data_IF_841374467904
#
_entry.id   IF_841374467904
#
_cell.length_a   1.000
_cell.length_b   1.000
_cell.length_c   1.000
_cell.angle_alpha   90.00
_cell.angle_beta   90.00
_cell.angle_gamma   90.00
#
_symmetry.space_group_name_H-M   'P 1'
#
loop_
_entity.id
_entity.type
_entity.pdbx_description
1 polymer ?
#
# COMPACT_ATOMS: atom_id res chain seq x y z
N UNK A 1 11.90 -12.58 -12.01
CA UNK A 1 10.57 -12.62 -11.92
C UNK A 1 9.34 -12.79 -12.20
N UNK A 2 8.27 -14.20 -12.46
CA UNK A 2 7.56 -13.62 -12.90
C UNK A 2 6.26 -12.81 -12.13
N UNK A 3 5.64 -12.23 -13.04
CA UNK A 3 4.34 -10.90 -12.20
C UNK A 3 3.42 -11.24 -12.81
N UNK A 4 2.01 -11.19 -11.91
CA UNK A 4 0.79 -11.43 -12.79
C UNK A 4 0.15 -10.55 -11.74
N UNK A 5 -1.19 -9.99 -11.99
CA UNK A 5 -1.96 -8.52 -11.20
C UNK A 5 -3.24 -8.75 -11.84
N UNK A 6 -3.93 -8.57 -10.69
CA UNK A 6 -5.39 -8.55 -10.89
C UNK A 6 -5.80 -7.18 -10.31
N UNK A 7 -7.02 -6.34 -10.45
CA UNK A 7 -7.06 -5.31 -10.03
C UNK A 7 -8.83 -5.09 -10.87
N UNK A 8 -10.10 -5.21 -9.50
CA UNK A 8 -11.03 -4.48 -9.82
C UNK A 8 -11.90 -3.50 -9.22
N UNK A 9 -12.39 -2.97 -9.57
CA UNK A 9 -13.44 -1.58 -8.35
C UNK A 9 -14.06 -2.38 -7.66
N UNK A 10 -14.04 -2.02 -6.53
CA UNK A 10 -14.96 -2.73 -5.18
C UNK A 10 -16.22 -2.42 -5.26
N UNK A 11 -16.72 -1.22 -6.26
CA UNK A 11 -17.94 -1.28 -6.25
C UNK A 11 -18.47 -0.68 -7.86
N UNK A 12 -19.47 -1.71 -8.56
CA UNK A 12 -19.64 -1.42 -10.06
C UNK A 12 -19.63 0.17 -10.02
N UNK A 13 -19.56 0.28 -11.07
CA UNK A 13 -19.72 1.99 -11.76
C UNK A 13 -18.95 3.13 -11.50
N UNK A 14 -18.33 2.57 -10.25
CA UNK A 14 -17.07 3.63 -9.49
C UNK A 14 -15.85 3.37 -10.14
N UNK A 15 -14.91 4.50 -9.99
CA UNK A 15 -13.78 4.40 -10.64
C UNK A 15 -12.99 3.63 -9.76
N UNK A 16 -12.17 2.54 -10.51
CA UNK A 16 -11.24 1.71 -8.88
C UNK A 16 -9.99 2.65 -8.11
N UNK A 17 -9.88 2.67 -7.56
CA UNK A 17 -8.82 3.20 -6.39
C UNK A 17 -7.60 3.24 -6.42
N UNK A 18 -7.54 1.53 -6.44
CA UNK A 18 -6.33 0.80 -6.29
C UNK A 18 -5.71 1.12 -7.77
N UNK A 19 -4.15 0.88 -7.69
CA UNK A 19 -3.19 0.80 -8.71
C UNK A 19 -2.17 -0.23 -8.36
N UNK A 20 -1.84 -0.98 -9.82
CA UNK A 20 -0.45 -1.60 -9.48
C UNK A 20 0.49 -1.08 -10.35
N UNK A 21 1.78 -0.65 -10.17
CA UNK A 21 2.93 -0.61 -11.55
C UNK A 21 3.74 -1.85 -11.03
N UNK A 22 4.35 -2.23 -12.12
CA UNK A 22 5.95 -3.73 -11.77
C UNK A 22 6.70 -2.94 -12.84
N UNK A 23 7.62 -3.55 -12.44
CA UNK A 23 9.29 -3.83 -13.26
C UNK A 23 9.81 -5.47 -13.13
N UNK A 24 10.34 -5.72 -13.98
CA UNK A 24 11.42 -6.84 -14.11
C UNK A 24 11.68 -7.09 -12.31
N UNK A 25 11.82 -6.87 -11.80
CA UNK A 25 12.29 -7.37 -10.14
C UNK A 25 11.60 -6.57 -9.07
N UNK A 26 10.30 -5.76 -9.48
CA UNK A 26 10.15 -4.90 -8.16
C UNK A 26 8.39 -5.03 -8.71
N UNK A 27 7.79 -4.91 -7.28
CA UNK A 27 6.17 -4.55 -7.72
C UNK A 27 6.04 -3.20 -6.59
N UNK A 28 5.17 -2.49 -7.24
CA UNK A 28 4.12 -1.53 -5.85
C UNK A 28 2.84 -1.23 -5.92
N UNK A 29 2.29 -1.47 -4.98
CA UNK A 29 0.61 -1.48 -5.10
C UNK A 29 0.30 -0.32 -4.12
N UNK A 30 -0.86 0.13 -4.04
CA UNK A 30 -1.39 1.38 -3.80
C UNK A 30 -2.92 0.93 -4.07
N UNK A 31 -3.80 1.21 -2.23
CA UNK A 31 -4.80 0.40 -2.69
C UNK A 31 -5.35 2.05 -1.40
N UNK A 32 -6.35 2.80 -2.76
CA UNK A 32 -6.64 4.38 -2.20
C UNK A 32 -7.56 4.41 -1.31
N UNK A 33 -7.27 5.31 -0.44
CA UNK A 33 -8.80 5.79 0.29
C UNK A 33 -9.59 6.91 0.14
N UNK A 34 -10.06 6.89 -0.07
CA UNK A 34 -11.58 8.15 -0.33
C UNK A 34 -11.98 8.47 1.27
N UNK A 35 -12.22 9.83 0.90
CA UNK A 35 -13.04 10.09 2.43
C UNK A 35 -14.42 9.97 2.02
N UNK A 36 -15.24 10.15 3.00
CA UNK A 36 -16.36 9.41 3.02
C UNK A 36 -17.47 10.50 2.14
N UNK A 37 -18.26 10.26 1.39
CA UNK A 37 -19.26 11.92 0.68
C UNK A 37 -19.76 12.69 1.78
N UNK A 38 -19.55 14.08 0.58
CA UNK A 38 -19.99 15.12 1.61
C UNK A 38 -19.35 15.91 2.38
N UNK A 39 -17.45 14.93 2.15
CA UNK A 39 -16.77 15.48 3.14
C UNK A 39 -15.36 16.36 2.31
N UNK A 40 -15.42 17.81 2.60
CA UNK A 40 -14.65 19.01 2.11
C UNK A 40 -12.95 17.87 2.03
N UNK A 41 -12.64 17.94 1.28
CA UNK A 41 -10.86 17.34 1.27
C UNK A 41 -10.01 17.93 1.29
N UNK A 42 -10.69 19.11 0.87
CA UNK A 42 -9.43 20.30 0.37
C UNK A 42 -8.71 20.50 -0.91
N UNK A 43 -8.88 19.28 -1.44
CA UNK A 43 -8.27 18.85 -3.10
C UNK A 43 -9.31 18.79 -4.11
N UNK A 44 -8.94 19.54 -5.02
CA UNK A 44 -9.25 19.48 -6.35
C UNK A 44 -8.96 18.06 -6.92
N UNK A 45 -8.31 17.56 -6.40
CA UNK A 45 -8.08 16.45 -7.42
C UNK A 45 -8.66 15.10 -6.14
N UNK A 46 -9.14 13.90 -6.78
CA UNK A 46 -9.46 12.59 -6.25
C UNK A 46 -8.40 11.71 -5.82
N UNK A 47 -9.61 10.43 -5.40
CA UNK A 47 -7.97 9.36 -4.95
C UNK A 47 -7.60 8.71 -6.53
N UNK A 48 -8.06 8.37 -7.04
CA UNK A 48 -7.11 7.94 -8.61
C UNK A 48 -6.42 9.09 -9.47
N UNK A 49 -6.37 10.26 -8.99
CA UNK A 49 -5.03 11.17 -9.47
C UNK A 49 -3.91 10.75 -8.53
N UNK A 50 -4.36 10.71 -6.89
CA UNK A 50 -3.64 10.80 -6.46
C UNK A 50 -2.75 9.47 -6.40
N UNK A 51 -3.26 7.79 -6.52
CA UNK A 51 -2.57 7.15 -7.03
C UNK A 51 -1.92 6.61 -8.27
N UNK A 52 -1.94 7.29 -9.15
CA UNK A 52 -1.85 7.51 -10.34
C UNK A 52 -0.35 7.86 -10.14
N UNK A 53 -0.34 9.28 -9.81
CA UNK A 53 0.96 10.02 -9.68
C UNK A 53 2.20 9.50 -8.61
N UNK A 54 1.12 9.47 -7.43
CA UNK A 54 2.39 8.25 -6.33
C UNK A 54 3.15 7.25 -7.07
N UNK A 55 2.28 6.59 -8.34
CA UNK A 55 2.54 5.29 -8.54
C UNK A 55 3.73 5.84 -9.55
N UNK A 56 3.71 6.63 -10.49
CA UNK A 56 4.16 7.15 -11.50
C UNK A 56 5.63 7.82 -10.86
N UNK A 57 5.85 8.53 -9.84
CA UNK A 57 6.84 8.89 -8.63
C UNK A 57 7.65 7.50 -8.38
N UNK A 58 7.13 6.49 -7.87
CA UNK A 58 7.61 5.30 -7.39
C UNK A 58 8.43 4.61 -8.55
N UNK A 59 7.51 4.39 -9.45
CA UNK A 59 8.16 3.53 -10.79
C UNK A 59 9.31 4.04 -11.14
N UNK A 60 9.20 5.70 -11.26
CA UNK A 60 10.84 6.36 -11.80
C UNK A 60 11.60 6.05 -10.84
N UNK A 61 12.14 5.73 -9.43
CA UNK A 61 12.89 5.79 -8.52
C UNK A 61 13.30 4.39 -8.01
N UNK A 62 12.08 2.76 -8.35
CA UNK A 62 12.14 1.84 -8.19
C UNK A 62 13.61 1.41 -8.42
N UNK A 63 14.02 1.50 -9.82
CA UNK A 63 15.24 0.83 -10.40
C UNK A 63 16.44 1.85 -9.64
N UNK A 64 16.53 2.62 -8.97
CA UNK A 64 17.69 2.92 -7.88
C UNK A 64 18.28 2.57 -7.03
N UNK A 65 18.98 1.55 -7.04
CA UNK A 65 19.33 0.66 -6.34
C UNK A 65 20.39 1.40 -4.96
N UNK A 66 20.50 1.62 -4.11
CA UNK A 66 21.61 2.43 -3.08
C UNK A 66 20.27 3.11 -2.31
N UNK A 67 18.83 3.10 -2.85
CA UNK A 67 18.24 4.16 -1.88
C UNK A 67 17.19 3.06 -1.28
N UNK A 68 17.09 3.10 0.16
CA UNK A 68 16.16 2.50 0.77
C UNK A 68 14.60 2.85 0.02
N UNK A 69 13.32 1.70 0.71
CA UNK A 69 12.58 1.60 0.15
C UNK A 69 11.51 2.83 0.76
N UNK A 70 11.72 3.25 1.97
CA UNK A 70 11.60 4.62 2.71
C UNK A 70 11.56 5.45 2.37
N UNK A 71 13.14 5.87 1.97
CA UNK A 71 14.07 6.96 1.30
C UNK A 71 12.93 7.34 -0.32
N UNK A 72 12.75 5.95 -1.06
CA UNK A 72 12.41 5.88 -2.00
C UNK A 72 10.62 6.89 -1.91
N UNK A 73 10.49 6.07 -1.24
CA UNK A 73 8.91 6.49 -0.83
C UNK A 73 8.26 7.84 -0.51
N UNK A 74 9.66 8.25 0.82
CA UNK A 74 9.13 9.96 0.97
C UNK A 74 9.98 10.70 -0.46
N UNK A 75 10.82 10.45 -1.18
CA UNK A 75 11.15 11.44 -2.19
C UNK A 75 9.95 11.23 -3.12
N UNK A 76 8.80 10.27 -3.36
CA UNK A 76 8.16 9.96 -4.11
C UNK A 76 6.39 10.73 -3.82
N UNK A 77 6.44 11.03 -2.48
CA UNK A 77 5.44 11.76 -1.59
C UNK A 77 5.78 13.33 -1.81
N UNK A 78 6.71 13.48 -1.72
CA UNK A 78 7.36 14.90 -2.12
C UNK A 78 7.57 15.02 -3.12
N UNK A 79 7.58 14.79 -4.50
CA UNK A 79 7.47 14.60 -5.59
C UNK A 79 6.15 14.88 -6.17
N UNK A 80 5.31 14.11 -5.63
CA UNK A 80 3.36 13.98 -5.45
C UNK A 80 2.97 15.35 -5.10
N UNK A 81 3.21 15.95 -4.08
CA UNK A 81 3.71 17.43 -3.36
C UNK A 81 3.41 18.03 -4.31
N UNK A 82 4.01 18.15 -4.72
CA UNK A 82 4.83 19.24 -5.95
C UNK A 82 3.80 19.08 -6.90
N UNK A 83 3.06 18.24 -7.34
CA UNK A 83 2.21 17.98 -8.38
C UNK A 83 0.55 18.54 -8.06
N UNK A 84 0.71 19.08 -7.08
CA UNK A 84 -0.74 19.36 -6.65
C UNK A 84 -0.70 21.23 -6.84
N UNK A 85 0.08 21.69 -7.45
CA UNK A 85 -0.03 23.03 -8.15
C UNK A 85 -0.56 23.58 -7.63
N UNK A 86 -0.80 23.83 -5.46
CA UNK A 86 -1.16 25.58 -4.79
C UNK A 86 -2.36 25.35 -5.05
N UNK A 87 -3.38 24.48 -5.40
CA UNK A 87 -4.80 24.52 -5.47
C UNK A 87 -5.38 23.68 -4.48
N UNK A 88 -4.83 23.20 -3.37
CA UNK A 88 -5.01 22.26 -2.75
C UNK A 88 -4.30 22.48 -1.31
N UNK A 89 -5.43 22.40 -0.10
CA UNK A 89 -5.15 22.56 1.17
C UNK A 89 -4.25 21.30 1.61
N UNK A 90 -2.51 21.01 1.57
CA UNK A 90 -1.99 19.95 1.75
C UNK A 90 -2.00 19.25 3.23
N UNK A 91 -2.05 20.24 4.47
CA UNK A 91 -2.66 20.05 5.41
C UNK A 91 -4.14 19.71 5.58
N UNK A 92 -5.05 19.06 4.94
CA UNK A 92 -6.35 18.58 5.29
C UNK A 92 -6.17 16.98 5.74
N UNK A 93 -6.60 16.74 6.57
CA UNK A 93 -6.67 15.55 7.54
C UNK A 93 -7.73 14.62 6.27
N UNK A 94 -8.77 15.27 5.95
CA UNK A 94 -9.73 14.45 4.84
C UNK A 94 -8.83 14.11 2.85
N UNK A 95 -7.88 15.20 3.51
CA UNK A 95 -6.96 14.66 1.90
C UNK A 95 -6.96 13.33 0.88
N UNK A 96 -7.16 13.71 0.02
CA UNK A 96 -6.95 11.45 -0.62
C UNK A 96 -5.88 11.13 -0.26
N UNK A 97 -5.90 9.64 -0.09
CA UNK A 97 -4.57 9.11 0.40
C UNK A 97 -4.65 7.75 0.18
N UNK A 98 -3.40 7.27 0.45
CA UNK A 98 -3.48 5.68 0.09
C UNK A 98 -2.59 4.67 0.61
N UNK A 99 -2.49 3.67 0.75
CA UNK A 99 -2.22 2.81 1.61
C UNK A 99 -0.37 2.78 0.75
N UNK A 100 0.36 1.94 0.72
CA UNK A 100 1.64 1.62 -0.24
C UNK A 100 2.31 0.05 0.36
N UNK A 101 2.22 -0.91 -0.84
CA UNK A 101 3.09 -1.87 -0.42
C UNK A 101 4.23 -2.28 -1.47
N UNK A 102 5.75 -1.87 -1.42
CA UNK A 102 6.44 -1.98 -1.99
C UNK A 102 7.53 -2.91 -1.83
N UNK A 103 7.86 -4.07 -2.91
CA UNK A 103 8.88 -5.43 -3.06
C UNK A 103 9.86 -5.05 -4.12
N UNK A 104 10.86 -5.30 -3.83
CA UNK A 104 11.80 -5.10 -4.99
C UNK A 104 13.14 -6.58 -4.88
N UNK A 105 13.18 -7.12 -5.65
CA UNK A 105 14.30 -8.43 -5.49
C UNK A 105 15.64 -7.87 -5.67
N UNK A 106 16.45 -8.28 -5.05
CA UNK A 106 17.87 -8.48 -5.94
C UNK A 106 18.82 -9.65 -5.54
N UNK A 107 18.72 -10.49 -6.44
CA UNK A 107 19.14 -11.59 -6.07
C UNK A 107 17.87 -12.59 -5.73
N UNK A 108 18.87 -13.16 -4.58
CA UNK A 108 17.78 -13.93 -3.59
C UNK A 108 16.88 -13.18 -2.14
N UNK A 109 16.96 -11.87 -2.40
CA UNK A 109 16.99 -11.23 -0.85
C UNK A 109 15.79 -10.84 -1.70
N UNK A 110 14.52 -10.26 -0.67
CA UNK A 110 13.44 -9.79 -1.36
C UNK A 110 13.80 -8.52 0.05
N UNK A 111 13.37 -6.95 -0.73
CA UNK A 111 13.08 -6.16 0.08
C UNK A 111 11.72 -5.50 -0.08
N UNK A 112 11.09 -5.52 1.32
CA UNK A 112 9.73 -4.68 1.67
C UNK A 112 9.67 -3.30 2.25
N UNK A 113 8.19 -3.21 1.93
CA UNK A 113 7.93 -1.63 2.78
C UNK A 113 5.95 -2.06 2.84
N UNK A 114 5.76 -1.98 3.79
CA UNK A 114 4.19 -1.99 3.98
C UNK A 114 3.75 -0.68 4.57
N UNK A 115 3.05 0.53 4.28
CA UNK A 115 2.51 1.64 4.80
C UNK A 115 0.98 1.29 4.78
N UNK A 116 0.46 0.98 6.07
CA UNK A 116 -0.99 1.09 6.40
C UNK A 116 -1.57 -0.60 5.80
N UNK A 117 -2.55 -1.09 5.58
CA UNK A 117 -3.08 -2.53 5.67
C UNK A 117 -3.27 -3.06 4.59
N UNK A 118 -2.45 -3.29 3.60
CA UNK A 118 -1.94 -3.60 2.30
C UNK A 118 -0.89 -4.57 2.48
N UNK A 119 -1.29 -5.92 2.71
CA UNK A 119 -0.11 -6.76 3.81
C UNK A 119 0.81 -7.50 2.04
N UNK A 120 2.16 -7.88 2.57
CA UNK A 120 3.02 -8.44 1.50
C UNK A 120 2.50 -10.04 2.15
N UNK A 121 2.97 -11.22 1.07
CA UNK A 121 3.01 -12.42 1.98
C UNK A 121 3.91 -13.12 1.38
N UNK A 122 4.39 -13.99 1.47
CA UNK A 122 5.89 -14.76 1.11
C UNK A 122 5.77 -15.97 1.61
N UNK A 123 5.87 -17.33 0.55
CA UNK A 123 6.07 -18.63 1.03
C UNK A 123 7.27 -18.88 0.63
N UNK A 124 8.13 -19.45 1.15
CA UNK A 124 9.08 -20.47 0.38
C UNK A 124 8.78 -21.76 -0.14
N UNK A 125 9.13 -22.70 -0.63
CA UNK A 125 9.11 -23.93 -1.25
C UNK A 125 9.03 -25.12 0.37
N UNK A 126 8.38 -25.58 0.79
CA UNK A 126 8.02 -26.85 2.00
C UNK A 126 7.73 -25.09 3.04
N UNK A 127 7.67 -24.62 3.54
CA UNK A 127 7.42 -23.28 4.51
C UNK A 127 6.12 -22.60 4.94
N UNK A 128 5.25 -22.56 6.16
CA UNK A 128 4.31 -21.47 6.20
C UNK A 128 4.62 -19.89 5.23
N UNK A 129 3.48 -19.68 4.94
CA UNK A 129 3.17 -18.16 4.83
C UNK A 129 3.57 -17.32 5.71
N UNK A 130 4.42 -15.87 5.48
CA UNK A 130 4.44 -15.64 6.18
C UNK A 130 4.33 -14.03 6.13
N UNK A 131 3.94 -13.77 6.94
CA UNK A 131 2.89 -12.01 5.91
C UNK A 131 3.40 -10.61 6.90
N UNK A 132 3.60 -10.27 6.25
CA UNK A 132 4.48 -8.75 6.75
C UNK A 132 3.26 -7.66 6.46
N UNK A 133 2.55 -6.66 7.42
CA UNK A 133 1.28 -5.85 7.32
C UNK A 133 2.21 -5.04 9.07
N UNK A 134 1.21 -3.65 8.15
CA UNK A 134 1.49 -2.70 9.26
C UNK A 134 0.00 -2.94 9.97
N UNK A 135 -0.21 -2.87 11.26
CA UNK A 135 -1.21 -2.62 11.83
C UNK A 135 -2.10 -2.09 13.01
N UNK A 136 -1.06 -0.83 12.36
CA UNK A 136 -1.36 0.62 13.40
C UNK A 136 -2.74 0.57 13.38
N UNK A 137 -3.52 0.72 12.11
CA UNK A 137 -5.18 0.83 12.37
C UNK A 137 -5.78 -0.31 13.12
N UNK A 138 -5.47 -1.16 13.51
CA UNK A 138 -6.32 -2.32 14.63
C UNK A 138 -6.27 -1.78 15.76
N UNK A 139 -4.78 -1.18 15.98
CA UNK A 139 -4.59 -0.57 17.12
C UNK A 139 -5.47 0.83 17.78
N UNK A 140 -6.19 1.19 17.19
CA UNK A 140 -6.93 2.54 17.41
C UNK A 140 -7.71 2.30 18.28
N UNK A 141 -8.27 3.16 19.27
CA UNK A 141 -9.20 2.97 20.21
C UNK A 141 -10.45 2.96 20.04
N UNK A 142 -11.57 2.19 20.73
CA UNK A 142 -13.01 2.34 20.02
C UNK A 142 -13.64 1.02 18.67
N UNK A 143 -12.73 0.51 18.30
CA UNK A 143 -12.62 -0.64 17.88
C UNK A 143 -13.89 -0.31 16.08
N UNK A 144 -13.15 -0.98 14.90
CA UNK A 144 -14.13 -0.70 13.58
C UNK A 144 -15.66 -0.78 13.98
N UNK A 145 -16.26 -0.16 13.28
CA UNK A 145 -15.86 1.02 12.29
C UNK A 145 -15.22 2.38 12.76
N UNK A 146 -14.48 3.09 12.71
CA UNK A 146 -13.64 4.04 13.35
C UNK A 146 -14.80 5.91 13.27
N UNK A 147 -14.92 6.30 13.96
CA UNK A 147 -15.23 7.81 13.86
C UNK A 147 -14.44 8.54 13.29
N UNK A 148 -15.38 9.45 12.17
CA UNK A 148 -14.02 10.03 11.83
C UNK A 148 -13.38 11.32 12.18
N UNK A 149 -13.98 11.78 13.40
CA UNK A 149 -12.71 12.40 14.07
C UNK A 149 -11.28 11.79 14.87
N UNK A 150 -11.67 10.70 14.66
CA UNK A 150 -10.43 9.56 15.35
C UNK A 150 -9.61 9.13 14.55
N UNK A 151 -10.49 9.18 13.07
CA UNK A 151 -9.25 9.15 11.66
C UNK A 151 -8.70 10.68 11.45
N UNK A 152 -9.09 11.63 11.96
CA UNK A 152 -8.72 12.73 11.15
C UNK A 152 -8.02 13.01 12.64
N UNK A 153 -8.34 12.84 13.81
CA UNK A 153 -6.77 12.88 14.65
C UNK A 153 -5.68 12.52 14.54
N UNK A 154 -5.56 10.95 14.14
CA UNK A 154 -4.80 9.61 14.48
C UNK A 154 -4.14 9.31 12.95
N UNK A 155 -4.39 10.20 12.11
CA UNK A 155 -3.83 9.83 10.29
C UNK A 155 -2.62 10.94 10.47
N UNK A 156 -1.30 10.15 9.92
CA UNK A 156 -0.29 11.08 9.71
C UNK A 156 -0.06 11.56 11.00
N UNK A 157 -0.04 10.63 12.62
CA UNK A 157 -0.01 11.70 13.88
C UNK A 157 0.87 10.38 14.77
N UNK A 158 1.94 10.79 15.43
CA UNK A 158 2.24 9.37 16.34
C UNK A 158 1.27 9.34 17.48
N UNK A 159 1.59 7.91 17.54
CA UNK A 159 0.40 7.49 18.14
C UNK A 159 -0.80 6.74 17.68
N UNK A 160 -0.82 6.90 16.01
CA UNK A 160 -1.84 6.98 15.05
C UNK A 160 -1.34 6.07 14.42
N UNK A 161 -1.90 6.03 13.13
CA UNK A 161 -1.30 5.53 11.75
C UNK A 161 -0.81 6.52 10.45
N UNK A 162 -0.60 5.92 9.82
CA UNK A 162 0.08 6.59 8.69
C UNK A 162 -0.04 5.98 7.24
N UNK A 163 -0.55 6.87 6.57
CA UNK A 163 -0.69 6.44 5.22
C UNK A 163 -0.03 7.26 4.13
N UNK A 164 0.21 7.00 2.73
CA UNK A 164 0.78 7.71 1.69
C UNK A 164 -0.47 9.10 1.57
N UNK A 165 0.29 10.27 1.41
CA UNK A 165 -0.70 11.43 1.23
C UNK A 165 0.50 12.68 0.56
N UNK A 166 0.49 13.80 1.35
CA UNK A 166 0.87 14.70 1.32
C UNK A 166 2.19 14.74 2.02
N UNK A 167 2.56 14.01 3.18
CA UNK A 167 2.97 13.72 4.05
C UNK A 167 4.77 12.96 3.88
N UNK A 168 5.49 13.75 3.58
CA UNK A 168 6.75 12.37 3.14
C UNK A 168 6.94 11.55 4.35
N UNK A 169 7.06 11.92 5.25
CA UNK A 169 7.39 11.62 7.11
C UNK A 169 6.75 10.08 6.97
N UNK A 170 5.66 10.40 6.57
CA UNK A 170 4.74 8.93 6.58
C UNK A 170 5.43 7.64 6.13
N UNK A 171 6.53 7.32 5.28
CA UNK A 171 7.33 6.64 4.49
C UNK A 171 7.87 5.91 5.71
N UNK A 172 8.65 7.06 6.88
CA UNK A 172 9.42 6.19 7.47
C UNK A 172 8.86 5.70 8.66
N UNK A 173 7.86 5.52 8.60
CA UNK A 173 6.81 4.41 9.94
C UNK A 173 6.06 3.46 9.08
N UNK A 174 6.09 2.92 8.01
CA UNK A 174 5.90 2.21 7.41
C UNK A 174 6.92 0.82 8.05
N UNK A 175 6.04 -0.38 8.02
CA UNK A 175 6.64 -1.43 8.48
C UNK A 175 7.59 -2.48 7.10
N UNK A 176 8.95 -2.63 7.66
CA UNK A 176 10.43 -2.58 6.54
C UNK A 176 10.72 -3.75 6.72
N UNK A 177 11.21 -4.28 5.74
CA UNK A 177 12.61 -5.88 5.97
C UNK A 177 12.71 -6.19 4.62
N UNK A 178 13.52 -7.16 5.04
CA UNK A 178 13.96 -7.76 3.84
C UNK A 178 13.78 -9.62 4.47
N UNK A 179 13.66 -10.38 3.14
CA UNK A 179 13.40 -11.61 3.35
C UNK A 179 14.36 -12.55 2.26
N UNK A 180 14.58 -13.73 2.48
CA UNK A 180 15.23 -14.85 2.11
C UNK A 180 14.21 -15.84 0.62
N UNK A 181 14.83 -15.76 -0.47
CA UNK A 181 13.40 -15.87 -1.17
C UNK A 181 14.69 -17.66 -1.77
N UNK A 182 13.92 -18.68 -1.49
CA UNK A 182 14.04 -19.71 -2.40
C UNK A 182 13.81 -19.95 -3.99
N UNK A 183 14.68 -20.36 -4.84
CA UNK A 183 13.95 -21.09 -5.96
C UNK A 183 12.57 -21.55 -5.94
N UNK A 184 11.49 -21.00 -6.29
CA UNK A 184 9.94 -21.49 -6.62
C UNK A 184 9.33 -20.95 -5.27
N UNK A 185 10.06 -19.82 -4.58
CA UNK A 185 9.22 -19.36 -3.63
C UNK A 185 8.55 -18.06 -4.52
N UNK A 186 7.09 -17.89 -3.89
CA UNK A 186 5.72 -17.16 -4.09
C UNK A 186 5.57 -15.56 -2.92
N UNK A 187 5.28 -15.07 -3.47
CA UNK A 187 4.79 -13.30 -3.38
C UNK A 187 3.76 -13.21 -3.74
N UNK A 188 3.11 -12.48 -2.46
CA UNK A 188 1.86 -12.11 -2.91
C UNK A 188 2.01 -10.36 -1.91
N UNK A 189 1.34 -9.19 -3.02
CA UNK A 189 0.98 -7.82 -2.74
C UNK A 189 -0.45 -7.71 -2.61
N UNK A 190 -1.11 -7.49 -1.53
CA UNK A 190 -2.45 -7.68 -1.66
C UNK A 190 -3.00 -6.21 -0.70
N UNK A 191 -4.25 -5.70 -1.91
CA UNK A 191 -5.05 -4.79 -1.00
C UNK A 191 -6.18 -4.95 0.32
N UNK A 192 -6.40 -4.79 1.21
CA UNK A 192 -7.17 -4.97 2.13
C UNK A 192 -8.32 -5.86 1.66
N UNK A 193 -8.76 -5.48 0.30
CA UNK A 193 -9.86 -6.21 -0.15
C UNK A 193 -9.55 -7.75 -0.47
N UNK A 194 -8.63 -7.79 -0.90
CA UNK A 194 -7.94 -9.12 -1.33
C UNK A 194 -7.15 -9.98 0.05
N UNK A 195 -6.91 -9.06 0.40
CA UNK A 195 -6.58 -9.65 2.27
C UNK A 195 -8.33 -10.50 3.05
N UNK A 196 -8.70 -9.50 2.98
CA UNK A 196 -10.30 -10.10 3.42
C UNK A 196 -10.52 -11.57 3.67
N UNK A 197 -10.46 -12.18 2.36
CA UNK A 197 -9.83 -13.66 2.22
C UNK A 197 -9.84 -14.42 3.37
N UNK A 198 -8.40 -14.39 3.64
CA UNK A 198 -7.38 -14.38 5.46
C UNK A 198 -8.04 -13.97 6.19
N UNK A 199 -8.01 -12.66 6.34
CA UNK A 199 -8.76 -12.20 7.84
C UNK A 199 -9.47 -11.67 7.98
N UNK A 200 -10.67 -12.17 7.20
CA UNK A 200 -12.24 -11.98 7.90
C UNK A 200 -12.98 -13.08 7.28
N UNK A 201 -12.58 -13.83 6.79
CA UNK A 201 -13.39 -15.05 6.04
C UNK A 201 -12.71 -16.46 6.96
N UNK A 202 -11.32 -16.06 7.69
CA UNK A 202 -10.79 -16.95 8.44
C UNK A 202 -9.74 -18.51 7.49
N UNK A 203 -10.00 -18.18 5.44
CA UNK A 203 -9.64 -18.97 5.20
C UNK A 203 -7.58 -18.77 5.40
N UNK A 204 -6.86 -19.90 5.11
CA UNK A 204 -5.63 -19.99 5.34
C UNK A 204 -4.64 -18.99 4.08
N UNK A 205 -3.74 -18.31 4.57
CA UNK A 205 -2.97 -17.73 3.26
C UNK A 205 -2.32 -18.59 2.23
N UNK A 206 -2.11 -20.04 2.90
CA UNK A 206 -1.50 -20.69 1.69
C UNK A 206 -2.78 -21.16 1.09
N UNK A 207 -4.40 -21.24 1.10
CA UNK A 207 -5.01 -21.30 0.19
C UNK A 207 -5.18 -20.16 -0.85
N UNK A 208 -4.67 -18.70 -0.17
CA UNK A 208 -5.25 -17.93 -0.89
C UNK A 208 -3.64 -17.49 -1.93
N UNK A 209 -2.69 -17.86 -1.63
CA UNK A 209 -1.46 -17.89 -2.11
C UNK A 209 -1.91 -18.81 -3.55
N UNK A 210 -2.55 -20.45 -2.69
CA UNK A 210 -2.51 -21.96 -4.22
C UNK A 210 -4.06 -21.21 -5.03
N UNK A 211 -5.06 -20.03 -4.34
CA UNK A 211 -6.01 -19.66 -5.87
C UNK A 211 -5.03 -18.67 -6.40
N UNK A 212 -4.35 -17.69 -6.14
CA UNK A 212 -3.36 -16.74 -6.94
C UNK A 212 -2.80 -17.61 -7.99
N UNK A 213 -1.97 -18.57 -7.92
CA UNK A 213 -1.26 -19.72 -8.46
C UNK A 213 -1.91 -20.24 -9.70
N UNK A 214 -3.36 -20.55 -9.26
CA UNK A 214 -4.17 -21.52 -9.92
C UNK A 214 -4.88 -20.55 -11.13
N UNK A 215 -4.98 -19.47 -10.77
CA UNK A 215 -5.94 -18.76 -11.64
C UNK A 215 -5.04 -18.02 -12.95
N UNK A 216 -4.03 -18.69 -13.69
CA UNK A 216 -2.96 -17.84 -14.47
C UNK A 216 -3.36 -19.10 -15.32
#
# INVERSE_FOLDING_TARGET
>A
MEIRYATEAGTPGRPNDDYVVCGPDWVALFDGATAPGGVDSGCVHDVPWLVRNLAAEVAARMPLRGTSLADLLAEAVAGLRGRHGGACDLGNPDSPSSTVSLCRVAGTVLEYLVLADSPVVVRNPGGEPRVFRDDALDHLPGGRPYTRELVRKTRNAPGGFWVASTVPEAAHHAVRGTEELRPGAELAVLTDGAARYSEIYGRSWQSLLGLLAGSG
#
